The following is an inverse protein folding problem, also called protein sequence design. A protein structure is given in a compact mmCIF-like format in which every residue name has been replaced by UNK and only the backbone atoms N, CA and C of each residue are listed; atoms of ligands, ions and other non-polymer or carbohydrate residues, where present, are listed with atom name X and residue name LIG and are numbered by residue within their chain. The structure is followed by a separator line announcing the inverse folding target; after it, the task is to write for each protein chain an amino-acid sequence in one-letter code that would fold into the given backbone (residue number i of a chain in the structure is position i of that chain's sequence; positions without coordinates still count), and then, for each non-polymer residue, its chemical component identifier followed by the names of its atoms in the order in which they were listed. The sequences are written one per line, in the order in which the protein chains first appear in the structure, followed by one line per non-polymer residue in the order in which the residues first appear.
data_IF_721585001025
#
_entry.id   IF_721585001025
#
_cell.length_a   1.000
_cell.length_b   1.000
_cell.length_c   1.000
_cell.angle_alpha   90.00
_cell.angle_beta   90.00
_cell.angle_gamma   90.00
#
_symmetry.space_group_name_H-M   'P 1'
#
loop_
_entity.id
_entity.type
_entity.pdbx_description
1 polymer ?
#
# COMPACT_ATOMS: atom_id res chain seq x y z
N UNK A 1 -17.93 -2.65 66.03
CA UNK A 1 -16.90 -3.71 65.23
C UNK A 1 -17.02 -4.11 63.83
N UNK A 2 -15.85 -3.33 63.54
CA UNK A 2 -14.75 -4.07 62.86
C UNK A 2 -14.53 -4.21 61.81
N UNK A 3 -13.78 -3.85 60.79
CA UNK A 3 -12.41 -4.23 60.87
C UNK A 3 -12.17 -3.39 59.13
N UNK A 4 -11.12 -2.32 60.06
CA UNK A 4 -9.90 -1.52 58.82
C UNK A 4 -8.57 -2.54 58.67
N UNK A 5 -8.49 -2.90 57.69
CA UNK A 5 -7.11 -3.30 57.46
C UNK A 5 -6.75 -2.71 55.92
N UNK A 6 -6.03 -1.59 55.66
CA UNK A 6 -4.18 -1.78 55.38
C UNK A 6 -3.96 -2.20 53.74
N UNK A 7 -3.81 -0.87 53.69
CA UNK A 7 -3.30 -0.23 52.46
C UNK A 7 -1.75 -0.36 53.20
N UNK A 8 -1.43 -1.87 52.38
CA UNK A 8 0.51 -2.22 52.03
C UNK A 8 1.28 -1.46 51.38
N UNK A 9 1.88 -0.46 51.79
CA UNK A 9 2.44 0.02 50.63
C UNK A 9 3.69 -1.32 50.33
N UNK A 10 3.44 -2.02 49.07
CA UNK A 10 4.46 -2.57 48.31
C UNK A 10 5.79 -1.99 48.26
N UNK A 11 6.87 -2.40 48.78
CA UNK A 11 8.11 -1.45 49.07
C UNK A 11 9.01 -1.71 47.38
N UNK A 12 9.47 -1.02 47.35
CA UNK A 12 10.17 -1.04 45.90
C UNK A 12 11.05 -1.86 45.99
N UNK A 13 10.93 -2.61 45.55
CA UNK A 13 12.41 -3.16 45.19
C UNK A 13 13.57 -2.77 44.37
N UNK A 14 14.38 -2.04 44.70
CA UNK A 14 15.53 -1.96 44.29
C UNK A 14 16.13 -3.02 43.20
N UNK A 15 15.40 -3.17 42.26
CA UNK A 15 16.00 -3.79 40.81
C UNK A 15 17.62 -2.75 40.65
N UNK A 16 18.75 -3.20 40.98
CA UNK A 16 20.60 -3.01 40.32
C UNK A 16 19.73 -2.90 39.16
N UNK A 17 19.46 -2.22 38.66
CA UNK A 17 19.72 -2.16 36.79
C UNK A 17 21.56 -2.08 36.73
N UNK A 18 22.09 -3.12 36.76
CA UNK A 18 23.35 -3.36 36.32
C UNK A 18 22.58 -3.29 34.79
N UNK A 19 23.64 -2.19 34.05
CA UNK A 19 24.21 -1.85 33.01
C UNK A 19 24.92 -2.42 32.30
N UNK A 20 24.84 -3.33 32.30
CA UNK A 20 26.14 -4.30 32.21
C UNK A 20 26.96 -3.17 30.75
N UNK A 21 27.57 -2.33 31.07
CA UNK A 21 28.74 -1.46 30.70
C UNK A 21 29.22 -2.56 29.53
N UNK A 22 29.64 -1.83 28.45
CA UNK A 22 29.55 -2.75 27.38
C UNK A 22 30.92 -2.15 27.02
N UNK A 23 32.19 -2.50 27.48
CA UNK A 23 33.66 -1.92 27.82
C UNK A 23 33.75 -1.53 26.30
N UNK A 24 34.21 -0.24 25.89
CA UNK A 24 34.48 0.41 24.63
C UNK A 24 35.60 -0.44 24.16
N UNK A 25 36.06 -0.94 25.00
CA UNK A 25 37.78 -1.51 24.82
C UNK A 25 37.67 -3.14 23.81
N UNK A 26 36.59 -3.91 24.86
CA UNK A 26 35.69 -5.12 24.23
C UNK A 26 34.93 -5.20 22.23
N UNK A 27 34.46 -3.60 22.36
CA UNK A 27 33.91 -3.43 21.16
C UNK A 27 34.66 -2.76 19.94
N UNK A 28 36.15 -2.60 20.54
CA UNK A 28 36.85 -1.96 19.48
C UNK A 28 37.66 -2.82 19.03
N UNK A 29 38.31 -4.31 20.00
CA UNK A 29 38.43 -5.94 19.91
C UNK A 29 37.81 -6.42 18.70
N UNK A 30 36.38 -6.74 19.26
CA UNK A 30 35.45 -7.78 18.35
C UNK A 30 35.47 -7.00 17.04
N UNK A 31 35.41 -5.42 16.57
CA UNK A 31 35.29 -5.08 15.33
C UNK A 31 36.57 -5.33 14.54
N UNK A 32 38.03 -5.43 15.41
CA UNK A 32 39.34 -5.55 14.49
C UNK A 32 39.46 -6.92 14.48
N UNK A 33 39.04 -7.77 15.04
CA UNK A 33 38.55 -9.44 14.93
C UNK A 33 37.88 -9.56 13.46
N UNK A 34 35.95 -9.00 13.37
CA UNK A 34 35.79 -9.32 12.26
C UNK A 34 36.41 -8.79 10.89
N UNK A 35 37.27 -7.47 11.03
CA UNK A 35 37.78 -7.29 10.08
C UNK A 35 38.83 -7.85 9.19
N UNK A 36 39.84 -8.60 10.64
CA UNK A 36 40.61 -9.80 10.36
C UNK A 36 40.18 -10.67 9.64
N UNK A 37 38.91 -11.20 10.03
CA UNK A 37 38.30 -12.28 9.48
C UNK A 37 38.50 -12.26 7.92
N UNK A 38 38.83 -14.02 7.39
CA UNK A 38 38.81 -14.03 6.05
C UNK A 38 37.81 -14.36 5.32
N UNK A 39 37.22 -13.71 4.97
CA UNK A 39 35.74 -13.70 3.94
C UNK A 39 35.91 -15.20 3.29
N UNK A 40 37.18 -14.69 2.31
CA UNK A 40 37.26 -15.93 1.26
C UNK A 40 37.39 -17.32 1.30
N UNK A 41 37.47 -17.94 3.05
CA UNK A 41 36.99 -19.29 3.03
C UNK A 41 35.07 -19.48 3.58
N UNK A 42 34.83 -18.78 3.43
CA UNK A 42 33.83 -18.43 3.88
C UNK A 42 32.67 -19.48 2.53
N UNK A 43 32.24 -20.43 2.87
CA UNK A 43 30.94 -21.27 1.91
C UNK A 43 29.78 -19.96 1.43
N UNK A 44 29.90 -20.32 -0.28
CA UNK A 44 28.83 -19.29 -0.40
C UNK A 44 27.53 -19.30 0.34
N UNK A 45 26.79 -18.70 0.43
CA UNK A 45 25.64 -18.68 1.30
C UNK A 45 24.63 -18.54 -0.23
N UNK A 46 23.38 -19.69 -0.15
CA UNK A 46 22.26 -19.44 -1.11
C UNK A 46 21.54 -18.33 -0.46
N UNK A 47 20.95 -17.23 -0.59
CA UNK A 47 19.65 -16.41 -0.23
C UNK A 47 18.31 -16.85 -0.48
N UNK A 48 18.00 -17.64 0.75
CA UNK A 48 15.99 -17.81 0.27
C UNK A 48 15.70 -17.20 -0.47
N UNK A 49 14.57 -17.00 -1.33
CA UNK A 49 14.11 -16.42 -1.90
C UNK A 49 12.15 -16.45 -1.38
N UNK A 50 11.60 -15.64 -0.49
CA UNK A 50 10.37 -15.98 0.15
C UNK A 50 9.48 -16.33 -0.83
N UNK A 51 9.10 -17.37 -0.62
CA UNK A 51 7.97 -18.27 -0.88
C UNK A 51 7.00 -19.03 -0.29
N UNK A 52 5.36 -18.14 -0.34
CA UNK A 52 3.98 -18.07 0.62
C UNK A 52 3.99 -18.99 0.25
N UNK A 53 3.60 -19.67 -0.82
CA UNK A 53 2.55 -20.50 -1.67
C UNK A 53 2.75 -22.13 -1.47
N UNK A 54 4.28 -22.34 -1.68
CA UNK A 54 5.02 -23.21 -1.00
C UNK A 54 4.96 -24.10 0.20
N UNK A 55 4.40 -24.77 1.16
CA UNK A 55 4.51 -25.50 2.32
C UNK A 55 5.72 -25.98 3.01
N UNK A 56 6.26 -26.64 1.66
CA UNK A 56 6.94 -27.56 1.95
C UNK A 56 9.16 -26.80 2.14
N UNK A 57 8.77 -25.15 1.56
CA UNK A 57 10.04 -24.69 2.11
C UNK A 57 10.17 -23.88 3.26
N UNK A 58 9.63 -24.38 4.38
CA UNK A 58 9.69 -23.80 5.51
C UNK A 58 9.83 -22.66 6.22
N UNK A 59 9.31 -21.90 5.06
CA UNK A 59 9.35 -20.04 5.29
C UNK A 59 8.17 -20.13 6.06
N UNK A 60 6.77 -20.39 5.53
CA UNK A 60 5.61 -19.63 6.63
C UNK A 60 6.21 -20.36 8.06
N UNK A 61 6.45 -21.38 8.56
CA UNK A 61 7.05 -22.08 9.68
C UNK A 61 8.09 -21.68 10.55
N UNK A 62 9.00 -21.37 10.10
CA UNK A 62 9.82 -20.27 10.61
C UNK A 62 9.48 -18.74 11.26
N UNK A 63 8.24 -17.89 10.05
CA UNK A 63 8.32 -17.07 10.87
C UNK A 63 6.68 -16.99 11.66
N UNK A 64 6.28 -18.32 11.38
CA UNK A 64 5.39 -18.57 12.38
C UNK A 64 6.08 -18.72 13.90
N UNK A 65 6.73 -19.98 13.89
CA UNK A 65 7.74 -19.74 15.47
C UNK A 65 7.61 -18.88 15.93
N UNK A 66 9.36 -18.15 14.95
CA UNK A 66 9.69 -16.87 15.47
C UNK A 66 8.86 -15.79 15.69
N UNK A 67 7.45 -15.37 15.08
CA UNK A 67 6.44 -14.63 15.48
C UNK A 67 5.94 -15.05 16.65
N UNK A 68 5.46 -16.42 17.14
CA UNK A 68 5.06 -16.47 18.51
C UNK A 68 5.83 -16.74 19.63
N UNK A 69 7.12 -17.17 19.23
CA UNK A 69 7.93 -16.50 20.67
C UNK A 69 8.30 -15.09 20.50
N UNK A 70 8.31 -14.08 19.65
CA UNK A 70 8.13 -12.76 20.08
C UNK A 70 6.77 -12.48 20.66
N UNK A 71 6.22 -12.93 20.35
CA UNK A 71 4.42 -13.00 21.33
C UNK A 71 4.33 -13.20 22.36
N UNK A 72 5.56 -13.98 22.74
CA UNK A 72 5.13 -14.42 24.05
C UNK A 72 6.14 -13.73 24.75
N UNK A 73 7.15 -13.49 24.59
CA UNK A 73 7.67 -12.11 25.37
C UNK A 73 7.29 -10.77 25.72
N UNK A 74 6.18 -10.56 24.85
CA UNK A 74 5.11 -9.36 25.18
C UNK A 74 4.06 -10.12 25.80
N UNK A 75 3.40 -11.11 25.75
CA UNK A 75 2.37 -11.09 26.45
C UNK A 75 1.09 -11.24 25.16
N UNK A 76 1.47 -11.04 23.79
CA UNK A 76 0.58 -11.13 22.94
C UNK A 76 0.17 -12.20 22.91
N UNK A 77 -1.45 -12.68 22.19
CA UNK A 77 -1.62 -13.49 21.79
C UNK A 77 -1.19 -14.19 20.44
N UNK A 78 -0.92 -15.38 20.54
CA UNK A 78 -0.41 -16.12 19.48
C UNK A 78 -1.10 -15.82 18.07
N UNK A 79 -0.54 -16.43 17.10
CA UNK A 79 -0.99 -16.66 15.67
C UNK A 79 -1.34 -17.79 14.90
N UNK A 80 -2.16 -18.48 14.73
CA UNK A 80 -1.61 -19.78 13.85
C UNK A 80 -1.08 -19.38 12.23
N UNK A 81 -0.38 -20.80 11.99
CA UNK A 81 0.35 -20.76 10.83
C UNK A 81 -0.59 -19.95 9.57
N UNK A 82 -2.03 -20.27 9.02
CA UNK A 82 -2.83 -19.65 8.52
C UNK A 82 -3.00 -17.93 8.88
N UNK A 83 -2.82 -17.46 9.61
CA UNK A 83 -3.07 -15.98 10.13
C UNK A 83 -1.56 -15.65 9.74
N UNK A 84 -0.74 -15.67 9.89
CA UNK A 84 0.52 -15.64 10.12
C UNK A 84 0.97 -15.54 8.07
N UNK A 85 0.27 -16.44 7.47
CA UNK A 85 0.81 -16.43 6.09
C UNK A 85 0.03 -15.93 5.30
N UNK A 86 -1.55 -15.47 5.49
CA UNK A 86 -2.14 -14.34 5.10
C UNK A 86 -1.30 -13.05 5.29
N UNK A 87 -0.87 -12.32 6.68
CA UNK A 87 -0.69 -11.17 6.58
C UNK A 87 1.27 -11.44 5.92
N UNK A 88 2.14 -12.21 6.44
CA UNK A 88 3.47 -12.06 6.07
C UNK A 88 2.77 -12.04 4.66
N UNK A 89 2.37 -13.25 3.61
CA UNK A 89 2.10 -13.38 2.59
C UNK A 89 1.25 -11.82 1.78
N UNK A 90 0.75 -11.01 2.49
CA UNK A 90 0.11 -10.02 1.87
C UNK A 90 -0.86 -10.16 0.71
N UNK A 91 -1.69 -12.11 1.70
CA UNK A 91 -2.97 -12.37 0.72
C UNK A 91 -3.95 -11.68 0.75
N UNK A 92 -4.76 -11.41 -0.15
CA UNK A 92 -5.89 -10.29 -0.85
C UNK A 92 -6.89 -11.20 -0.37
N UNK A 93 -7.96 -11.69 0.43
CA UNK A 93 -9.37 -12.40 0.12
C UNK A 93 -9.88 -11.68 -1.07
N UNK A 94 -10.12 -13.75 -2.14
CA UNK A 94 -10.92 -13.51 -3.12
C UNK A 94 -11.84 -14.44 -3.04
N UNK A 95 -13.20 -14.37 -3.68
CA UNK A 95 -14.65 -15.23 -3.52
C UNK A 95 -14.83 -14.93 -5.30
N UNK A 96 -15.38 -16.20 -5.58
CA UNK A 96 -15.60 -16.25 -7.13
C UNK A 96 -17.60 -15.78 -7.19
N UNK A 97 -17.77 -15.48 -6.23
CA UNK A 97 -19.30 -14.65 -5.95
C UNK A 97 -19.18 -13.39 -6.31
N UNK A 98 -17.89 -12.40 -5.65
CA UNK A 98 -17.97 -10.90 -5.65
C UNK A 98 -17.49 -10.58 -7.11
N UNK A 99 -16.22 -11.26 -7.25
CA UNK A 99 -16.06 -11.31 -8.88
C UNK A 99 -17.12 -11.99 -9.98
N UNK A 100 -18.19 -12.79 -9.88
CA UNK A 100 -19.12 -12.58 -11.24
C UNK A 100 -20.00 -11.61 -11.01
N UNK A 101 -20.22 -11.20 -9.73
CA UNK A 101 -20.91 -10.06 -8.94
C UNK A 101 -20.32 -8.55 -10.11
N UNK A 102 -19.53 -8.29 -9.77
CA UNK A 102 -18.27 -7.12 -10.54
C UNK A 102 -18.76 -7.72 -11.81
N UNK A 103 -18.32 -8.39 -12.49
CA UNK A 103 -18.36 -8.60 -13.99
C UNK A 103 -19.21 -8.45 -14.47
N UNK A 104 -20.91 -9.09 -13.95
CA UNK A 104 -22.21 -8.87 -14.47
C UNK A 104 -22.10 -7.31 -14.62
N UNK A 105 -21.63 -6.74 -13.15
CA UNK A 105 -22.37 -5.15 -13.35
C UNK A 105 -21.49 -4.37 -14.13
N UNK A 106 -20.67 -4.77 -15.00
CA UNK A 106 -19.30 -4.32 -15.75
C UNK A 106 -20.00 -4.16 -17.12
N UNK A 107 -20.36 -5.62 -16.97
CA UNK A 107 -20.70 -6.03 -18.32
C UNK A 107 -22.20 -5.00 -18.83
N UNK A 108 -23.04 -5.15 -17.91
CA UNK A 108 -24.01 -4.27 -17.75
C UNK A 108 -23.95 -2.40 -18.31
N UNK A 109 -22.76 -2.09 -17.68
CA UNK A 109 -22.26 -0.74 -18.65
C UNK A 109 -21.64 -0.82 -19.52
N UNK A 110 -21.27 -2.19 -20.14
CA UNK A 110 -20.50 -2.36 -20.71
C UNK A 110 -21.47 -2.31 -22.23
N UNK A 111 -22.72 -2.90 -22.19
CA UNK A 111 -23.78 -3.01 -23.57
C UNK A 111 -24.29 -1.11 -23.40
N UNK A 112 -24.23 -0.44 -22.49
CA UNK A 112 -24.81 0.93 -22.05
C UNK A 112 -23.86 2.06 -23.33
N UNK A 113 -22.71 1.10 -23.29
CA UNK A 113 -21.14 1.71 -24.32
C UNK A 113 -21.69 1.41 -25.96
N UNK A 114 -22.04 0.18 -26.21
CA UNK A 114 -22.51 -0.15 -27.13
C UNK A 114 -23.50 -0.08 -27.88
N UNK A 115 -24.71 0.34 -26.99
CA UNK A 115 -25.64 0.72 -27.57
C UNK A 115 -25.55 2.38 -27.79
N UNK A 116 -24.03 3.51 -27.84
CA UNK A 116 -23.69 4.55 -27.81
C UNK A 116 -24.52 5.55 -26.83
N UNK A 117 -24.93 5.33 -25.56
CA UNK A 117 -25.75 6.05 -24.21
C UNK A 117 -25.00 6.78 -23.93
N UNK A 118 -23.43 6.70 -23.88
CA UNK A 118 -22.52 8.01 -23.87
C UNK A 118 -22.44 9.54 -24.56
N UNK A 119 -23.28 9.04 -25.94
CA UNK A 119 -23.80 10.79 -26.59
C UNK A 119 -24.75 11.25 -25.89
N UNK A 120 -25.94 10.32 -24.79
CA UNK A 120 -26.83 11.06 -24.14
C UNK A 120 -26.41 11.65 -22.37
N UNK A 121 -25.40 11.71 -22.11
CA UNK A 121 -24.59 11.96 -21.36
C UNK A 121 -24.54 11.15 -19.84
N UNK A 122 -23.46 11.47 -18.75
CA UNK A 122 -23.42 10.60 -17.84
C UNK A 122 -24.27 10.31 -17.41
N UNK A 123 -25.35 11.16 -16.89
CA UNK A 123 -26.49 10.01 -16.00
C UNK A 123 -26.89 9.08 -16.47
N UNK A 124 -26.90 8.01 -17.71
CA UNK A 124 -27.01 6.95 -18.14
C UNK A 124 -25.95 5.67 -17.39
N UNK A 125 -24.61 5.85 -16.91
CA UNK A 125 -23.33 5.57 -16.53
C UNK A 125 -23.92 5.35 -15.00
N UNK A 126 -23.47 4.38 -14.28
CA UNK A 126 -23.20 3.93 -12.77
C UNK A 126 -22.33 3.73 -12.39
N UNK A 127 -21.50 4.07 -11.23
CA UNK A 127 -20.48 3.39 -10.67
C UNK A 127 -21.11 2.74 -9.30
N UNK A 128 -20.46 1.54 -9.00
CA UNK A 128 -21.49 0.71 -7.91
C UNK A 128 -20.29 0.27 -7.10
N UNK A 129 -20.54 0.62 -5.73
CA UNK A 129 -19.92 -0.17 -4.51
C UNK A 129 -20.39 -1.41 -3.72
N UNK A 130 -20.47 -1.84 -3.42
CA UNK A 130 -20.76 -3.39 -2.79
C UNK A 130 -20.09 -4.47 -1.87
N UNK A 131 -20.73 -4.56 -0.89
CA UNK A 131 -20.02 -4.97 0.34
C UNK A 131 -21.36 -7.06 0.80
N UNK A 132 -21.00 -7.91 -0.28
CA UNK A 132 -22.01 -8.93 -0.06
C UNK A 132 -22.42 -9.73 1.42
N UNK A 133 -21.15 -9.14 1.95
CA UNK A 133 -21.42 -9.75 3.54
C UNK A 133 -22.43 -9.28 4.43
N UNK A 134 -22.78 -8.24 4.12
CA UNK A 134 -23.81 -7.60 4.55
C UNK A 134 -25.43 -7.37 3.85
N UNK A 135 -25.02 -8.12 2.62
CA UNK A 135 -26.24 -7.50 1.60
C UNK A 135 -27.15 -6.66 1.16
N UNK A 136 -27.94 -6.65 0.75
CA UNK A 136 -28.89 -5.31 -0.61
C UNK A 136 -28.52 -4.25 0.42
N UNK A 137 -27.94 -4.08 1.57
CA UNK A 137 -27.99 -2.44 2.29
C UNK A 137 -26.64 -1.95 2.31
N UNK A 138 -26.01 -2.57 1.39
CA UNK A 138 -24.37 -2.21 1.16
C UNK A 138 -24.06 -2.01 -0.33
N UNK A 139 -25.39 -1.98 -1.14
CA UNK A 139 -25.38 -1.46 -2.54
C UNK A 139 -25.74 -0.19 -2.98
N UNK A 140 -24.24 0.83 -2.80
CA UNK A 140 -24.72 1.66 -3.31
C UNK A 140 -24.36 2.42 -4.67
N UNK A 141 -25.09 3.39 -5.69
CA UNK A 141 -24.77 3.38 -7.07
C UNK A 141 -24.58 4.99 -7.10
N UNK A 142 -23.66 5.41 -8.00
CA UNK A 142 -23.70 7.19 -8.00
C UNK A 142 -23.63 7.15 -9.17
N UNK A 143 -23.56 8.20 -9.71
CA UNK A 143 -23.00 8.75 -11.38
C UNK A 143 -21.34 8.79 -11.41
N UNK A 144 -20.95 8.58 -12.28
CA UNK A 144 -19.61 8.94 -12.77
C UNK A 144 -19.45 10.73 -12.59
N UNK A 145 -18.60 10.93 -12.07
CA UNK A 145 -17.95 12.19 -12.10
C UNK A 145 -18.03 12.86 -13.20
N UNK A 146 -17.97 14.44 -13.04
CA UNK A 146 -17.84 14.75 -14.75
C UNK A 146 -16.51 14.93 -14.69
N UNK A 147 -15.37 15.37 -16.04
CA UNK A 147 -14.37 15.63 -16.15
C UNK A 147 -13.73 16.66 -15.26
N UNK A 148 -13.06 16.39 -14.44
CA UNK A 148 -12.30 18.03 -13.55
C UNK A 148 -12.11 18.61 -14.76
N UNK A 149 -12.35 20.02 -14.56
CA UNK A 149 -11.60 20.82 -15.22
C UNK A 149 -9.91 21.62 -14.39
N UNK A 150 -9.22 21.79 -15.44
CA UNK A 150 -7.79 21.67 -15.53
C UNK A 150 -7.29 23.12 -13.96
N UNK A 151 -8.57 23.54 -13.42
CA UNK A 151 -8.39 24.42 -12.76
C UNK A 151 -7.44 23.98 -11.22
N UNK A 152 -7.40 22.90 -11.08
CA UNK A 152 -6.00 22.63 -10.31
C UNK A 152 -5.03 22.48 -10.51
N UNK A 153 -4.50 22.70 -11.75
CA UNK A 153 -2.99 22.78 -11.80
C UNK A 153 -2.45 24.14 -10.72
N UNK A 154 -1.41 23.90 -10.09
CA UNK A 154 -0.93 24.87 -9.11
C UNK A 154 -0.84 26.28 -10.04
N UNK A 155 -1.60 27.27 -9.34
CA UNK A 155 -1.93 28.33 -9.35
C UNK A 155 0.18 28.74 -10.21
N UNK A 156 0.11 28.78 -11.36
CA UNK A 156 1.48 29.40 -11.56
C UNK A 156 1.32 30.51 -12.91
N UNK A 157 1.84 31.28 -12.71
CA UNK A 157 1.82 32.88 -13.19
C UNK A 157 1.39 32.83 -14.49
N UNK A 158 1.39 32.03 -15.31
CA UNK A 158 1.30 31.10 -16.99
C UNK A 158 -0.20 31.33 -17.56
N UNK A 159 -0.42 31.73 -18.13
CA UNK A 159 -1.77 32.36 -18.71
C UNK A 159 -2.15 30.72 -18.95
N UNK A 160 -3.60 29.93 -18.54
CA UNK A 160 -3.31 28.54 -19.11
C UNK A 160 -4.87 28.51 -19.80
N UNK A 161 -4.99 27.50 -20.64
CA UNK A 161 -6.41 27.87 -21.32
C UNK A 161 -7.51 27.89 -20.72
N UNK A 162 -8.70 28.67 -20.93
CA UNK A 162 -10.12 29.08 -20.67
C UNK A 162 -11.02 27.87 -20.25
N UNK A 163 -10.77 26.63 -20.94
CA UNK A 163 -11.14 24.98 -20.36
C UNK A 163 -10.48 24.29 -20.90
N UNK A 164 -9.82 23.21 -20.15
CA UNK A 164 -9.11 22.39 -20.74
C UNK A 164 -9.55 21.56 -19.31
N UNK A 165 -9.85 20.10 -20.04
CA UNK A 165 -10.03 18.95 -18.96
C UNK A 165 -9.13 17.86 -19.11
N UNK A 166 -9.02 17.16 -18.07
CA UNK A 166 -8.24 15.72 -18.24
C UNK A 166 -8.49 14.60 -19.62
N UNK A 167 -9.43 14.92 -20.08
CA UNK A 167 -9.60 14.15 -21.54
C UNK A 167 -8.86 14.80 -22.60
N UNK A 168 -8.69 16.57 -22.57
CA UNK A 168 -8.24 17.25 -23.92
C UNK A 168 -6.68 16.74 -23.78
N UNK A 169 -6.19 16.76 -25.03
CA UNK A 169 -5.17 16.94 -25.49
C UNK A 169 -4.74 17.90 -26.65
N UNK A 170 -3.22 17.96 -26.49
CA UNK A 170 -2.70 18.83 -27.91
C UNK A 170 -2.34 17.93 -28.94
N UNK A 171 -3.38 17.72 -29.63
CA UNK A 171 -2.69 17.40 -30.99
C UNK A 171 -1.89 18.03 -31.83
N UNK A 172 -0.52 17.28 -32.29
CA UNK A 172 0.64 18.06 -33.08
C UNK A 172 1.60 16.87 -33.92
N UNK A 173 1.26 16.95 -35.05
CA UNK A 173 1.57 15.87 -36.57
C UNK A 173 3.02 16.16 -36.98
N UNK A 174 3.74 15.54 -36.97
CA UNK A 174 5.32 15.17 -37.10
C UNK A 174 6.49 15.48 -36.47
N UNK A 175 7.66 15.71 -36.94
CA UNK A 175 8.64 16.03 -35.82
C UNK A 175 9.21 17.42 -35.70
N UNK A 176 8.28 18.07 -35.10
CA UNK A 176 8.48 19.56 -34.67
C UNK A 176 10.04 19.64 -33.92
N UNK A 177 10.63 20.82 -34.02
CA UNK A 177 11.95 21.08 -32.76
C UNK A 177 10.89 22.12 -32.22
N UNK A 178 11.54 21.97 -31.39
CA UNK A 178 11.51 22.77 -29.85
C UNK A 178 11.00 24.07 -30.17
N UNK A 179 11.61 25.15 -30.77
CA UNK A 179 10.96 26.65 -31.36
C UNK A 179 9.94 26.36 -32.07
N UNK A 180 9.69 25.58 -33.06
CA UNK A 180 8.43 25.37 -34.00
C UNK A 180 7.47 25.20 -33.43
N UNK A 181 7.39 24.42 -32.23
CA UNK A 181 6.31 24.06 -30.82
C UNK A 181 5.87 24.96 -30.22
N UNK A 182 6.78 25.69 -29.49
CA UNK A 182 7.06 27.05 -28.97
C UNK A 182 5.78 28.19 -30.01
N UNK A 183 6.34 28.44 -31.08
CA UNK A 183 5.70 29.16 -31.93
C UNK A 183 4.46 28.79 -32.43
N UNK A 184 4.28 27.14 -32.02
CA UNK A 184 2.67 27.25 -32.98
C UNK A 184 1.74 27.99 -31.61
N UNK A 185 2.21 26.83 -30.24
CA UNK A 185 1.70 27.10 -29.20
C UNK A 185 1.07 28.70 -29.12
N UNK A 186 2.43 29.46 -29.64
CA UNK A 186 1.98 31.20 -29.53
C UNK A 186 1.11 31.66 -30.42
N UNK A 187 0.84 31.31 -31.53
CA UNK A 187 0.11 31.51 -32.51
C UNK A 187 -1.38 30.60 -32.52
N UNK A 188 -1.40 29.59 -32.28
CA UNK A 188 -2.75 29.03 -31.08
C UNK A 188 -3.72 29.56 -30.46
N UNK A 189 -2.61 29.70 -29.11
CA UNK A 189 -3.02 29.65 -27.95
C UNK A 189 -2.37 31.20 -27.26
N UNK A 190 -1.56 32.04 -27.88
CA UNK A 190 -1.33 33.20 -27.42
C UNK A 190 -0.32 33.22 -26.32
N UNK A 191 0.50 32.06 -26.06
CA UNK A 191 0.99 31.89 -25.06
C UNK A 191 2.82 31.44 -25.19
N UNK A 192 3.36 32.59 -24.20
CA UNK A 192 4.60 32.32 -24.69
C UNK A 192 5.48 30.80 -23.66
N UNK A 193 6.28 30.10 -24.30
CA UNK A 193 6.55 29.45 -23.70
C UNK A 193 8.20 29.38 -23.26
#
# INVERSE_FOLDING_TARGET
DADKSAATAAQGGDGDEDEVQVDAGDKAALEAELKAANVGSLIACTAHDFEKDDDDNFHIDYLTIATNLRSWNYNIKQSQRSGVKVIAGRIIPALATTTAMVCGLVDIEFCKLVLGLQNLGNSKFLQSNINLATGSEAFSVFNPNQPEEATNLNKSNLATFPSFTTWDRLDYHGDLTGAELSAQLGRDFGVTV
#
